data_IF_926213088511
#
_entry.id   IF_926213088511
#
_cell.length_a   1.000
_cell.length_b   1.000
_cell.length_c   1.000
_cell.angle_alpha   90.00
_cell.angle_beta   90.00
_cell.angle_gamma   90.00
#
_symmetry.space_group_name_H-M   'P 1'
#
loop_
_entity.id
_entity.type
_entity.pdbx_description
1 polymer ?
#
# COMPACT_ATOMS: atom_id res chain seq x y z
N UNK A 1 28.67 -21.50 -7.61
CA UNK A 1 27.88 -21.09 -6.24
C UNK A 1 26.55 -20.78 -6.19
N UNK A 2 25.96 -21.51 -5.32
CA UNK A 2 24.47 -21.24 -5.17
C UNK A 2 24.18 -19.92 -3.92
N UNK A 3 24.08 -18.72 -4.01
CA UNK A 3 24.21 -17.81 -3.14
C UNK A 3 23.39 -18.05 -1.95
N UNK A 4 23.31 -17.64 -0.92
CA UNK A 4 22.50 -18.11 0.52
C UNK A 4 21.95 -16.80 0.58
N UNK A 5 20.68 -16.97 0.22
CA UNK A 5 19.19 -16.59 0.21
C UNK A 5 18.92 -15.39 1.86
N UNK A 6 19.86 -14.47 1.54
CA UNK A 6 19.46 -13.44 2.39
C UNK A 6 19.75 -12.11 1.38
N UNK A 7 18.87 -11.16 2.50
CA UNK A 7 18.54 -9.96 1.65
C UNK A 7 19.49 -9.14 1.86
N UNK A 8 20.04 -8.08 0.57
CA UNK A 8 20.84 -7.27 0.61
C UNK A 8 21.03 -6.49 1.83
N UNK A 9 20.03 -5.78 1.67
CA UNK A 9 20.02 -5.12 3.32
C UNK A 9 19.11 -5.85 3.86
N UNK A 10 18.89 -5.10 5.32
CA UNK A 10 18.49 -5.46 6.75
C UNK A 10 18.16 -4.81 7.78
N UNK A 11 17.00 -4.47 8.07
CA UNK A 11 16.87 -3.62 9.36
C UNK A 11 15.91 -4.02 10.25
N UNK A 12 15.50 -3.03 11.34
CA UNK A 12 14.91 -3.90 12.86
C UNK A 12 14.36 -2.46 13.48
N UNK A 13 12.82 -2.70 13.79
CA UNK A 13 12.18 -1.44 14.91
C UNK A 13 11.56 -3.07 15.79
N UNK A 14 11.77 -2.35 16.85
CA UNK A 14 11.57 -2.77 18.31
C UNK A 14 11.98 -4.20 18.47
N UNK A 15 13.35 -4.54 17.71
CA UNK A 15 13.86 -6.03 17.93
C UNK A 15 13.08 -6.93 16.86
N UNK A 16 11.92 -6.55 15.90
CA UNK A 16 11.40 -6.97 14.76
C UNK A 16 11.87 -6.79 13.45
N UNK A 17 11.90 -7.66 12.53
CA UNK A 17 12.14 -7.86 11.34
C UNK A 17 11.24 -7.08 10.51
N UNK A 18 10.43 -5.50 10.67
CA UNK A 18 9.13 -5.54 9.57
C UNK A 18 9.11 -5.97 7.98
N UNK A 19 8.59 -6.03 7.20
CA UNK A 19 8.63 -5.80 5.67
C UNK A 19 7.55 -4.49 5.89
N UNK A 20 6.61 -4.72 6.03
CA UNK A 20 5.55 -3.59 5.74
C UNK A 20 6.00 -2.16 5.73
N UNK A 21 5.29 -1.27 4.36
CA UNK A 21 5.22 0.15 4.13
C UNK A 21 5.53 1.17 5.50
N UNK A 22 5.24 0.37 7.01
CA UNK A 22 4.80 1.75 7.72
C UNK A 22 6.23 1.11 8.74
N UNK A 23 6.88 0.53 8.79
CA UNK A 23 8.12 0.21 9.99
C UNK A 23 9.03 -1.10 9.26
N UNK A 24 8.92 -0.91 8.35
CA UNK A 24 9.75 -2.32 7.51
C UNK A 24 10.39 -1.78 6.53
N UNK A 25 11.29 -3.06 5.95
CA UNK A 25 11.77 -2.54 4.30
C UNK A 25 11.20 -2.24 2.96
N UNK A 26 10.03 -2.27 2.68
CA UNK A 26 8.64 -1.79 2.12
C UNK A 26 8.99 -0.33 1.98
N UNK A 27 9.02 0.35 3.28
CA UNK A 27 8.91 1.33 3.65
C UNK A 27 10.52 2.22 3.10
N UNK A 28 11.54 1.38 3.57
CA UNK A 28 12.66 2.42 3.05
C UNK A 28 13.24 1.86 2.03
N UNK A 29 12.71 1.21 1.44
CA UNK A 29 12.96 0.59 -0.03
C UNK A 29 12.19 2.04 -1.13
N UNK A 30 11.23 2.20 -0.62
CA UNK A 30 10.25 3.18 -1.50
C UNK A 30 10.96 4.59 -1.45
N UNK A 31 11.29 5.25 -0.42
CA UNK A 31 11.87 6.08 -0.31
C UNK A 31 13.38 6.25 -0.80
N UNK A 32 14.10 4.96 -0.64
CA UNK A 32 15.27 4.75 -1.80
C UNK A 32 15.25 5.14 -3.19
N UNK A 33 13.62 4.55 -3.76
CA UNK A 33 13.24 4.88 -5.41
C UNK A 33 13.44 6.37 -5.26
N UNK A 34 13.12 7.29 -4.29
CA UNK A 34 12.95 8.61 -4.77
C UNK A 34 14.03 9.15 -4.99
N UNK A 35 15.28 8.86 -4.69
CA UNK A 35 16.55 9.19 -5.64
C UNK A 35 17.45 8.56 -6.28
N UNK A 36 18.51 9.73 -7.06
CA UNK A 36 18.98 8.66 -8.10
C UNK A 36 20.21 7.70 -7.41
N UNK A 37 19.35 6.39 -7.48
CA UNK A 37 20.38 5.38 -7.16
C UNK A 37 21.72 4.84 -7.92
N UNK A 38 22.48 4.45 -7.12
CA UNK A 38 23.60 4.15 -8.13
C UNK A 38 23.81 2.78 -8.26
N UNK A 39 24.37 1.96 -9.60
CA UNK A 39 23.90 0.92 -9.80
C UNK A 39 23.92 -0.38 -8.96
N UNK A 40 24.95 -0.11 -8.22
CA UNK A 40 25.27 -1.57 -6.93
C UNK A 40 23.67 -1.56 -6.09
N UNK A 41 23.64 0.06 -5.57
CA UNK A 41 22.83 0.22 -4.87
C UNK A 41 21.14 -0.27 -4.91
N UNK A 42 20.65 0.21 -6.38
CA UNK A 42 20.09 -0.46 -7.24
C UNK A 42 19.56 -1.87 -7.42
N UNK A 43 20.77 -2.49 -7.41
CA UNK A 43 20.29 -4.11 -7.28
C UNK A 43 20.42 -4.51 -5.89
N UNK A 44 20.95 -3.81 -4.66
CA UNK A 44 20.40 -4.58 -3.34
C UNK A 44 19.33 -4.15 -3.29
N UNK A 45 18.62 -2.44 -3.31
CA UNK A 45 17.71 -2.27 -3.23
C UNK A 45 16.17 -3.60 -4.07
N UNK A 46 16.57 -3.91 -5.41
CA UNK A 46 15.86 -5.39 -6.36
C UNK A 46 15.86 -6.38 -5.38
N UNK A 47 17.06 -6.71 -5.43
CA UNK A 47 17.38 -8.13 -4.51
C UNK A 47 16.41 -7.72 -2.76
N UNK A 48 16.61 -6.70 -2.00
CA UNK A 48 15.44 -6.92 -0.97
C UNK A 48 14.14 -6.92 -1.13
N UNK A 49 13.56 -5.92 -2.17
CA UNK A 49 12.44 -6.74 -2.65
C UNK A 49 11.77 -7.94 -3.21
N UNK A 50 12.66 -8.50 -3.57
CA UNK A 50 12.57 -9.82 -4.20
C UNK A 50 12.28 -11.05 -2.86
N UNK A 51 12.73 -10.60 -1.52
CA UNK A 51 12.91 -11.16 -0.90
C UNK A 51 11.87 -11.17 -0.44
N UNK A 52 10.51 -11.87 -0.60
CA UNK A 52 9.14 -11.83 0.36
C UNK A 52 9.22 -12.03 1.42
N UNK A 53 8.85 -11.91 2.40
CA UNK A 53 8.92 -12.74 3.79
C UNK A 53 7.48 -13.09 3.69
N UNK A 54 7.27 -14.49 2.73
CA UNK A 54 5.83 -15.15 3.13
C UNK A 54 5.30 -15.71 4.57
N UNK A 55 5.63 -14.85 5.22
CA UNK A 55 5.19 -15.78 6.58
C UNK A 55 3.82 -15.35 7.48
N UNK A 56 3.07 -14.30 7.34
CA UNK A 56 2.14 -13.81 7.36
C UNK A 56 0.47 -13.16 6.80
N UNK A 57 0.29 -14.48 6.45
CA UNK A 57 -0.77 -14.18 5.55
C UNK A 57 -2.16 -13.47 6.30
N UNK A 58 -1.66 -13.09 7.08
CA UNK A 58 -3.46 -12.18 8.07
C UNK A 58 -3.99 -11.04 7.87
N UNK A 59 -2.61 -9.83 7.55
CA UNK A 59 -3.02 -8.14 6.98
C UNK A 59 -2.57 -7.94 6.16
N UNK A 60 -4.12 -7.55 5.73
CA UNK A 60 -4.45 -6.70 4.21
C UNK A 60 -4.43 -5.45 4.85
N UNK A 61 -3.48 -4.67 5.25
CA UNK A 61 -3.37 -3.33 5.53
C UNK A 61 -2.09 -2.68 4.57
N UNK A 62 -2.55 -1.80 4.06
CA UNK A 62 -1.65 -0.73 3.69
C UNK A 62 -0.09 -0.38 4.77
N UNK A 63 -0.34 -0.95 5.82
CA UNK A 63 1.05 -0.17 7.29
C UNK A 63 1.90 -1.80 7.06
N UNK A 64 1.02 -2.70 6.57
CA UNK A 64 1.81 -3.70 6.23
C UNK A 64 2.50 -4.43 5.26
N UNK A 65 1.03 -4.03 4.16
CA UNK A 65 1.51 -4.75 2.67
C UNK A 65 2.47 -3.92 1.66
N UNK A 66 3.43 -4.18 1.08
CA UNK A 66 3.99 -3.46 0.17
C UNK A 66 3.27 -3.19 -1.38
N UNK A 67 2.08 -3.43 -1.60
CA UNK A 67 1.85 -3.31 -3.03
C UNK A 67 2.07 -1.79 -4.11
N UNK A 68 1.88 -0.55 -3.10
CA UNK A 68 2.35 0.64 -3.29
C UNK A 68 4.29 0.81 -3.92
N UNK A 69 4.98 0.22 -3.09
CA UNK A 69 5.93 -0.11 -3.51
C UNK A 69 6.25 -0.99 -3.94
N UNK A 70 5.88 -1.86 -4.32
CA UNK A 70 6.01 -2.82 -5.73
C UNK A 70 5.36 -2.44 -7.18
N UNK A 71 4.71 -1.11 -7.08
CA UNK A 71 3.63 -0.44 -8.32
C UNK A 71 5.61 0.33 -8.31
N UNK A 72 5.79 1.20 -7.47
CA UNK A 72 6.99 1.73 -7.50
C UNK A 72 8.34 0.85 -8.47
N UNK A 73 8.46 0.21 -7.39
CA UNK A 73 9.77 -0.40 -7.97
C UNK A 73 9.51 -0.73 -9.58
N UNK A 74 8.27 -1.39 -10.32
CA UNK A 74 7.84 -1.31 -11.44
C UNK A 74 8.54 0.06 -12.04
N UNK A 75 7.70 1.30 -11.61
CA UNK A 75 8.28 2.44 -12.78
C UNK A 75 9.53 2.88 -12.62
N UNK A 76 10.50 2.72 -11.14
CA UNK A 76 11.94 2.73 -10.85
C UNK A 76 12.59 1.69 -11.53
N UNK A 77 12.42 0.87 -11.90
CA UNK A 77 13.39 -0.22 -12.55
C UNK A 77 12.68 -0.86 -13.67
N UNK A 78 11.71 -0.44 -14.20
CA UNK A 78 11.51 -0.63 -15.56
C UNK A 78 10.98 -2.64 -15.39
N UNK A 79 11.25 -3.67 -14.70
CA UNK A 79 11.13 -4.63 -14.90
C UNK A 79 9.97 -5.39 -14.32
N UNK A 80 8.97 -6.19 -15.26
CA UNK A 80 7.66 -6.66 -15.28
C UNK A 80 7.14 -7.36 -13.97
N UNK A 81 8.35 -7.87 -13.27
CA UNK A 81 8.53 -8.89 -12.00
C UNK A 81 7.54 -8.03 -10.78
N UNK A 82 8.12 -6.38 -10.91
CA UNK A 82 7.77 -6.14 -9.85
C UNK A 82 5.76 -5.30 -9.74
N UNK A 83 5.64 -5.48 -11.21
CA UNK A 83 4.38 -4.95 -11.62
C UNK A 83 3.36 -6.24 -11.39
N UNK A 84 3.48 -7.47 -11.52
CA UNK A 84 2.84 -8.60 -11.56
C UNK A 84 3.22 -9.24 -10.21
N UNK A 85 3.90 -8.54 -8.92
CA UNK A 85 3.74 -9.04 -7.67
C UNK A 85 2.73 -7.84 -7.17
N UNK A 86 2.99 -6.58 -7.36
CA UNK A 86 1.95 -5.54 -7.58
C UNK A 86 0.78 -5.45 -7.51
N UNK A 87 0.32 -6.33 -8.82
CA UNK A 87 -1.13 -6.75 -9.22
C UNK A 87 -1.87 -7.94 -8.43
N UNK A 88 -0.57 -8.85 -7.81
CA UNK A 88 -1.67 -10.18 -7.22
C UNK A 88 -1.44 -9.73 -5.68
N UNK A 89 -0.57 -8.55 -5.20
CA UNK A 89 -0.61 -8.06 -3.71
C UNK A 89 -2.60 -7.34 -4.37
N UNK A 90 -2.55 -6.45 -5.26
CA UNK A 90 -4.02 -6.03 -5.19
C UNK A 90 -4.94 -6.67 -5.49
N UNK A 91 -5.19 -8.14 -5.96
CA UNK A 91 -6.22 -9.01 -5.90
C UNK A 91 -6.77 -9.68 -4.55
N UNK A 92 -5.10 -9.93 -3.70
CA UNK A 92 -5.16 -9.79 -2.57
C UNK A 92 -6.60 -8.62 -1.58
N UNK A 93 -5.62 -7.69 -2.15
CA UNK A 93 -6.43 -6.28 -1.36
C UNK A 93 -7.98 -5.98 -1.99
N UNK A 94 -8.33 -6.36 -3.45
CA UNK A 94 -9.25 -6.79 -3.91
C UNK A 94 -10.75 -7.49 -3.22
N UNK A 95 -9.89 -8.88 -2.30
CA UNK A 95 -10.93 -9.75 -2.11
C UNK A 95 -11.33 -10.01 -0.60
N UNK A 96 -10.42 -9.11 -0.19
CA UNK A 96 -10.34 -9.02 1.46
C UNK A 96 -9.56 -7.74 2.10
N UNK A 97 -9.76 -6.81 1.39
CA UNK A 97 -9.62 -5.26 1.65
C UNK A 97 -10.54 -4.24 2.34
N UNK A 98 -11.77 -4.81 1.86
CA UNK A 98 -13.15 -4.10 2.67
C UNK A 98 -13.26 -4.44 4.37
N UNK A 99 -12.33 -4.10 4.82
CA UNK A 99 -12.16 -3.97 6.20
C UNK A 99 -12.92 -3.49 6.89
N UNK A 100 -12.94 -3.72 8.32
CA UNK A 100 -14.51 -3.38 9.73
C UNK A 100 -13.44 -2.10 9.80
N UNK A 101 -12.52 -1.39 9.36
CA UNK A 101 -12.03 -0.24 9.59
C UNK A 101 -11.89 1.24 9.18
N UNK A 102 -12.18 1.93 9.45
CA UNK A 102 -12.49 3.29 8.12
C UNK A 102 -10.99 3.79 7.31
N UNK A 103 -9.99 4.03 8.46
CA UNK A 103 -9.12 4.85 8.22
C UNK A 103 -7.66 4.71 7.27
N UNK A 104 -6.79 5.45 6.86
CA UNK A 104 -5.52 5.03 6.01
C UNK A 104 -4.36 4.33 5.89
N UNK A 105 -4.28 3.83 7.52
CA UNK A 105 -3.11 3.09 7.73
C UNK A 105 -3.39 1.45 7.86
N UNK A 106 -4.69 1.25 8.13
CA UNK A 106 -5.43 -0.16 8.34
C UNK A 106 -6.50 -0.22 8.15
N UNK A 107 -7.29 0.83 7.02
CA UNK A 107 -8.61 0.49 6.53
C UNK A 107 -8.78 0.78 5.03
N UNK A 108 -10.43 0.63 5.12
CA UNK A 108 -11.14 0.44 3.65
C UNK A 108 -10.18 1.83 2.83
N UNK A 109 -10.38 3.20 3.50
CA UNK A 109 -9.60 4.43 2.67
C UNK A 109 -8.20 3.85 2.12
N UNK A 110 -7.44 3.73 2.87
CA UNK A 110 -5.67 3.10 2.57
C UNK A 110 -6.12 2.30 1.57
N UNK A 111 -7.03 0.91 1.59
CA UNK A 111 -6.54 -0.28 0.97
C UNK A 111 -7.28 0.71 -0.53
N UNK A 112 -7.96 1.37 -0.67
CA UNK A 112 -8.55 1.56 -2.18
C UNK A 112 -6.97 2.94 -2.88
N UNK A 113 -6.31 2.96 -2.18
CA UNK A 113 -4.71 3.36 -2.53
C UNK A 113 -3.89 2.53 -3.30
N UNK A 114 -4.27 1.25 -3.49
CA UNK A 114 -3.47 0.33 -3.99
C UNK A 114 -4.01 0.24 -5.68
N UNK A 115 -5.03 0.07 -5.03
CA UNK A 115 -5.83 0.46 -6.40
C UNK A 115 -5.63 1.27 -7.51
N UNK A 116 -5.38 2.67 -6.69
CA UNK A 116 -5.24 3.94 -7.40
C UNK A 116 -3.85 3.94 -7.85
N UNK A 117 -2.73 3.24 -6.95
CA UNK A 117 -1.72 3.70 -7.43
C UNK A 117 -1.32 2.66 -8.96
N UNK A 118 -1.70 1.14 -9.10
CA UNK A 118 -2.04 0.24 -10.09
C UNK A 118 -2.46 1.19 -11.33
N UNK A 119 -3.67 1.93 -10.70
CA UNK A 119 -4.36 2.64 -12.44
C UNK A 119 -3.35 3.85 -12.72
N UNK A 120 -2.69 4.39 -11.72
CA UNK A 120 -1.60 5.67 -12.31
C UNK A 120 -0.40 4.75 -12.80
N UNK A 121 0.11 3.68 -12.68
CA UNK A 121 1.14 3.00 -13.84
C UNK A 121 0.82 2.58 -14.85
N UNK A 122 -0.51 1.67 -14.87
CA UNK A 122 -1.02 0.95 -16.27
C UNK A 122 -1.90 1.88 -17.20
N UNK A 123 -2.68 2.80 -16.40
CA UNK A 123 -4.04 3.09 -17.39
C UNK A 123 -4.68 2.56 -17.32
N UNK A 124 -4.95 1.38 -16.36
CA UNK A 124 -5.88 0.13 -17.00
C UNK A 124 -7.07 0.70 -15.80
N UNK A 125 -8.37 0.98 -16.58
CA UNK A 125 -9.88 1.16 -15.89
C UNK A 125 -10.55 0.31 -14.95
N UNK A 126 -9.85 -1.21 -14.44
CA UNK A 126 -10.16 -1.65 -13.85
C UNK A 126 -9.63 -1.34 -12.72
N UNK A 127 -8.74 -0.65 -12.16
CA UNK A 127 -8.14 -0.57 -10.95
C UNK A 127 -8.90 0.43 -10.47
N UNK A 128 -9.25 1.54 -11.69
CA UNK A 128 -10.00 2.60 -11.40
C UNK A 128 -11.55 2.12 -10.90
N UNK A 129 -12.02 0.99 -11.22
CA UNK A 129 -13.36 1.04 -11.02
C UNK A 129 -13.24 0.13 -9.77
N UNK A 130 -11.73 -0.73 -9.66
CA UNK A 130 -11.86 -1.12 -7.75
C UNK A 130 -11.97 -0.03 -6.65
N UNK A 131 -10.76 1.01 -6.75
CA UNK A 131 -10.97 2.27 -6.19
C UNK A 131 -11.79 3.20 -5.71
N UNK A 132 -12.96 3.03 -7.26
CA UNK A 132 -14.40 3.95 -7.20
C UNK A 132 -14.87 2.61 -6.25
N UNK A 133 -14.87 1.11 -6.45
CA UNK A 133 -16.28 0.88 -5.51
C UNK A 133 -15.70 0.59 -4.14
N UNK A 134 -13.99 0.68 -3.72
CA UNK A 134 -14.03 0.97 -2.29
C UNK A 134 -14.39 2.19 -1.36
N UNK A 135 -14.41 3.68 -2.35
CA UNK A 135 -14.82 4.80 -2.09
C UNK A 135 -16.39 4.71 -1.79
N UNK A 136 -16.95 4.40 -2.72
CA UNK A 136 -18.52 4.34 -2.88
C UNK A 136 -18.87 3.03 -2.32
N UNK A 137 -18.93 2.37 -1.45
CA UNK A 137 -18.88 1.12 -0.24
C UNK A 137 -18.64 2.37 0.91
N UNK A 138 -17.65 2.96 1.25
CA UNK A 138 -17.50 4.43 2.31
C UNK A 138 -18.39 5.12 2.15
N UNK A 139 -18.87 5.86 1.44
CA UNK A 139 -19.91 6.61 1.01
C UNK A 139 -21.11 6.26 1.20
N UNK A 140 -21.94 5.11 0.96
CA UNK A 140 -22.58 4.55 0.75
C UNK A 140 -23.10 4.27 2.18
N UNK A 141 -21.80 3.29 2.93
CA UNK A 141 -22.43 2.48 4.27
C UNK A 141 -21.32 2.86 5.53
N UNK A 142 -20.57 3.44 5.02
CA UNK A 142 -19.43 3.98 6.27
C UNK A 142 -19.87 4.87 7.50
N UNK A 143 -20.70 5.65 7.52
CA UNK A 143 -21.74 6.67 8.37
C UNK A 143 -22.04 5.53 8.71
N UNK A 144 -23.51 4.53 8.38
CA UNK A 144 -24.36 3.64 9.29
C UNK A 144 -23.84 2.82 10.18
N UNK A 145 -22.21 1.92 8.89
CA UNK A 145 -21.20 1.04 10.22
C UNK A 145 -20.90 1.85 11.43
N UNK A 146 -20.23 2.95 11.18
CA UNK A 146 -19.36 3.50 12.42
C UNK A 146 -20.44 4.15 13.14
N UNK A 147 -21.90 4.51 13.33
CA UNK A 147 -22.63 4.95 13.92
C UNK A 147 -23.34 3.92 14.52
N UNK A 148 -23.43 2.47 13.92
CA UNK A 148 -23.44 1.02 14.84
C UNK A 148 -22.22 0.29 15.46
N UNK A 149 -21.46 0.76 15.34
CA UNK A 149 -20.26 0.27 16.24
C UNK A 149 -19.76 -1.41 15.03
N UNK A 150 -19.98 -1.24 13.86
CA UNK A 150 -19.69 -2.33 13.25
C UNK A 150 -18.61 -2.65 12.30
N UNK A 151 -18.15 -1.04 12.20
CA UNK A 151 -16.67 -0.88 11.76
C UNK A 151 -16.43 0.64 12.86
N UNK A 152 -14.97 0.33 12.69
CA UNK A 152 -13.86 1.15 14.02
C UNK A 152 -13.63 2.24 13.18
N UNK A 153 -14.08 3.28 13.56
CA UNK A 153 -13.89 4.76 13.27
C UNK A 153 -12.24 5.27 13.95
N UNK A 154 -11.36 4.44 14.41
CA UNK A 154 -9.85 4.35 14.87
C UNK A 154 -10.09 5.05 16.42
N UNK A 155 -9.15 5.11 16.82
CA UNK A 155 -8.35 5.50 18.18
C UNK A 155 -8.66 6.63 18.10
N UNK A 156 -8.26 7.41 17.19
CA UNK A 156 -8.41 9.29 16.69
C UNK A 156 -9.30 9.46 15.84
N UNK A 157 -10.75 9.58 16.08
CA UNK A 157 -11.60 9.18 15.15
C UNK A 157 -11.53 10.28 14.04
N UNK A 158 -11.26 11.63 14.32
CA UNK A 158 -11.08 12.75 13.25
C UNK A 158 -9.66 12.19 12.23
N UNK A 159 -9.05 11.99 13.22
CA UNK A 159 -7.20 11.68 12.54
C UNK A 159 -7.35 11.41 10.93
N UNK A 160 -6.29 11.57 9.99
CA UNK A 160 -5.85 11.44 9.17
C UNK A 160 -5.70 9.87 8.85
N UNK A 161 -5.00 9.25 9.76
CA UNK A 161 -4.54 7.87 9.63
C UNK A 161 -5.37 7.09 10.24
N UNK A 162 -6.12 7.42 11.03
CA UNK A 162 -7.19 6.42 11.57
C UNK A 162 -8.51 6.37 11.02
N UNK A 163 -8.77 7.54 11.15
CA UNK A 163 -10.24 8.54 11.45
C UNK A 163 -11.03 8.56 10.12
N UNK A 164 -11.68 9.20 10.28
CA UNK A 164 -12.36 9.77 9.01
C UNK A 164 -12.31 11.03 8.25
N UNK A 165 -11.00 11.37 8.90
CA UNK A 165 -9.95 12.53 8.55
C UNK A 165 -9.44 11.80 6.84
N UNK A 166 -9.04 10.68 6.96
CA UNK A 166 -8.40 10.10 5.91
C UNK A 166 -9.56 9.30 4.90
N UNK A 167 -10.61 9.14 5.17
CA UNK A 167 -11.24 9.37 4.68
C UNK A 167 -12.24 10.42 3.54
N UNK A 168 -12.37 11.12 3.99
CA UNK A 168 -12.15 12.74 3.48
C UNK A 168 -10.61 12.87 2.10
N UNK A 169 -9.90 12.76 2.81
CA UNK A 169 -8.68 12.93 2.18
C UNK A 169 -8.88 11.97 0.59
N UNK A 170 -9.47 10.42 1.34
CA UNK A 170 -9.40 9.69 0.11
C UNK A 170 -10.29 10.30 -1.21
N UNK A 171 -11.70 10.92 -0.43
CA UNK A 171 -12.42 11.38 -1.45
C UNK A 171 -12.20 12.50 -2.03
N UNK A 172 -11.39 13.26 -1.80
CA UNK A 172 -10.89 14.66 -2.43
C UNK A 172 -10.18 13.81 -3.65
N UNK A 173 -8.90 13.05 -3.13
CA UNK A 173 -8.27 12.37 -4.55
C UNK A 173 -8.97 11.53 -5.45
N UNK A 174 -10.17 10.93 -4.97
CA UNK A 174 -11.11 10.72 -6.23
C UNK A 174 -11.26 11.74 -7.35
N UNK A 175 -11.37 12.70 -6.70
CA UNK A 175 -11.57 13.40 -7.93
C UNK A 175 -10.97 13.96 -9.01
N UNK A 176 -9.51 13.72 -8.72
CA UNK A 176 -8.84 13.09 -9.99
C UNK A 176 -7.64 12.10 -9.49
N UNK A 177 -8.52 10.80 -9.97
CA UNK A 177 -7.93 9.65 -9.88
C UNK A 177 -6.54 9.21 -10.33
N UNK A 178 -6.10 10.11 -11.29
CA UNK A 178 -4.53 10.72 -12.05
C UNK A 178 -3.46 11.05 -11.23
N UNK A 179 -4.07 11.95 -10.32
CA UNK A 179 -3.32 12.03 -9.08
C UNK A 179 -3.06 12.30 -7.92
N UNK A 180 -3.95 11.26 -7.59
CA UNK A 180 -4.27 10.97 -6.22
C UNK A 180 -2.75 9.98 -6.05
N UNK A 181 -2.48 10.41 -4.38
CA UNK A 181 -1.20 9.58 -3.83
C UNK A 181 -1.45 9.52 -2.35
N UNK A 182 -1.01 8.48 -1.78
CA UNK A 182 -0.98 8.12 -0.59
C UNK A 182 -0.31 8.97 0.40
N UNK A 183 -1.30 9.55 1.53
CA UNK A 183 -0.84 10.80 2.18
C UNK A 183 0.58 9.86 3.00
N UNK A 184 1.43 10.74 2.87
CA UNK A 184 2.66 10.92 3.44
C UNK A 184 3.57 9.31 3.04
N UNK A 185 3.29 8.90 1.63
CA UNK A 185 4.12 7.97 1.68
C UNK A 185 4.37 8.04 -0.25
N UNK A 186 3.63 8.41 -0.95
CA UNK A 186 3.73 8.23 -2.60
C UNK A 186 3.63 9.71 -2.59
N UNK A 187 5.46 9.90 -3.30
CA UNK A 187 5.86 11.32 -4.14
C UNK A 187 4.98 11.71 -5.93
#
# INVERSE_FOLDING_TARGET
MVKNGNSPLMFQWYGQRYWGAAHGLAGIMHVLMDVQLKPDVAEDVKGTLNEEDMRRDFLVHWCHGAPGTLVKAAEVFGEREFLEAGEAAAEVVWNRGLLKQVGICHGISGNAYVSLSLYRATGRNEYLHQAKAFASFLLDRGHKLLSKGEMHGGDSPYSLFEGVGGMAYLFLDMVDPSQARFPGYEL
#
